data_IF_650863765348
#
_entry.id   IF_650863765348
#
_cell.length_a   1.000
_cell.length_b   1.000
_cell.length_c   1.000
_cell.angle_alpha   90.00
_cell.angle_beta   90.00
_cell.angle_gamma   90.00
#
_symmetry.space_group_name_H-M   'P 1'
#
loop_
_entity.id
_entity.type
_entity.pdbx_description
1 polymer ?
#
# COMPACT_ATOMS: atom_id res chain seq x y z
N UNK A 1 -12.16 -12.97 0.26
CA UNK A 1 -11.09 -11.65 1.02
C UNK A 1 -9.98 -12.53 0.77
N UNK A 2 -9.11 -11.57 0.74
CA UNK A 2 -7.69 -12.24 -0.35
C UNK A 2 -6.27 -12.31 1.34
N UNK A 3 -6.16 -13.73 1.58
CA UNK A 3 -5.03 -13.94 1.95
C UNK A 3 -3.86 -13.39 1.84
N UNK A 4 -3.76 -12.93 0.25
CA UNK A 4 -2.70 -12.12 -0.43
C UNK A 4 -1.86 -10.91 1.02
N UNK A 5 -3.21 -10.27 0.65
CA UNK A 5 -2.76 -8.66 1.39
C UNK A 5 -2.46 -8.57 3.19
N UNK A 6 -1.58 -8.21 3.28
CA UNK A 6 -0.64 -7.77 4.39
C UNK A 6 -1.16 -6.76 5.33
N UNK A 7 -2.08 -7.00 6.58
CA UNK A 7 -2.62 -5.98 7.31
C UNK A 7 -0.96 -5.25 8.19
N UNK A 8 -0.50 -4.29 7.92
CA UNK A 8 0.53 -4.21 8.82
C UNK A 8 0.55 -3.02 9.61
N UNK A 9 0.95 -2.84 10.48
CA UNK A 9 1.02 -2.25 11.88
C UNK A 9 2.39 -1.15 11.78
N UNK A 10 2.44 -0.12 12.60
CA UNK A 10 3.61 0.67 13.13
C UNK A 10 4.84 -0.83 13.95
N UNK A 11 4.07 -1.34 14.31
CA UNK A 11 4.68 -2.59 15.16
C UNK A 11 5.35 -3.77 14.08
N UNK A 12 4.92 -3.84 12.93
CA UNK A 12 5.36 -4.82 12.02
C UNK A 12 5.94 -4.00 10.58
N UNK A 13 6.03 -2.94 10.71
CA UNK A 13 5.93 -2.15 9.46
C UNK A 13 7.47 -2.46 9.12
N UNK A 14 8.98 -2.40 10.09
CA UNK A 14 9.74 -2.37 9.64
C UNK A 14 10.14 -4.05 9.37
N UNK A 15 9.42 -5.13 10.33
CA UNK A 15 9.95 -6.74 9.05
C UNK A 15 9.06 -6.93 7.71
N UNK A 16 7.86 -6.50 8.06
CA UNK A 16 7.21 -6.70 6.72
C UNK A 16 7.02 -5.55 5.56
N UNK A 17 7.69 -4.86 5.82
CA UNK A 17 7.47 -3.57 4.30
C UNK A 17 9.44 -3.29 4.01
N UNK A 18 10.11 -3.27 5.92
CA UNK A 18 11.22 -2.14 5.30
C UNK A 18 12.08 -3.72 5.11
N UNK A 19 12.10 -4.81 5.91
CA UNK A 19 13.35 -5.96 5.79
C UNK A 19 12.68 -7.42 4.54
N UNK A 20 11.81 -6.85 3.42
CA UNK A 20 11.48 -7.84 2.98
C UNK A 20 12.54 -7.57 1.48
N UNK A 21 12.86 -8.90 0.69
CA UNK A 21 13.47 -8.46 -0.49
C UNK A 21 12.33 -8.35 -1.62
N UNK A 22 11.02 -8.05 -1.32
CA UNK A 22 10.19 -8.29 -2.48
C UNK A 22 9.64 -6.93 -2.51
N UNK A 23 9.31 -6.31 -3.32
CA UNK A 23 8.77 -4.61 -3.63
C UNK A 23 7.32 -4.63 -2.44
N UNK A 24 6.98 -3.73 -2.15
CA UNK A 24 5.54 -3.84 -1.20
C UNK A 24 5.21 -2.24 -1.79
N UNK A 25 3.38 -2.98 -2.14
CA UNK A 25 2.65 -1.53 -2.30
C UNK A 25 2.15 -1.15 -1.23
N UNK A 26 2.04 -0.02 -0.25
CA UNK A 26 1.41 0.19 1.14
C UNK A 26 0.18 1.18 0.27
N UNK A 27 -0.91 0.54 1.30
CA UNK A 27 -1.94 1.35 1.23
C UNK A 27 -2.40 2.08 2.50
N UNK A 28 -2.60 3.15 2.30
CA UNK A 28 -2.34 4.06 3.64
C UNK A 28 -4.12 4.43 3.60
N UNK A 29 -5.12 4.03 4.49
CA UNK A 29 -6.75 4.04 4.38
C UNK A 29 -6.89 3.82 5.82
N UNK A 30 -8.55 4.82 5.75
CA UNK A 30 -9.55 4.40 7.20
C UNK A 30 -10.76 4.41 6.90
N UNK A 31 -11.28 3.76 7.35
CA UNK A 31 -12.53 3.40 7.43
C UNK A 31 -13.93 4.46 6.90
N UNK A 32 -13.33 5.36 7.51
CA UNK A 32 -14.00 6.91 7.22
C UNK A 32 -13.67 7.33 6.25
N UNK A 33 -13.01 6.79 4.84
CA UNK A 33 -12.92 7.27 4.07
C UNK A 33 -13.04 6.99 2.73
N UNK A 34 -14.15 7.56 2.20
CA UNK A 34 -15.06 7.18 0.92
C UNK A 34 -13.98 7.20 -0.26
N UNK A 35 -12.78 7.18 -0.81
CA UNK A 35 -12.42 7.03 -1.79
C UNK A 35 -11.54 6.03 -1.27
N UNK A 36 -10.74 5.60 -0.25
CA UNK A 36 -10.24 4.32 0.44
C UNK A 36 -11.10 3.32 -0.03
N UNK A 37 -12.53 2.96 -0.17
CA UNK A 37 -13.29 2.33 -0.25
C UNK A 37 -13.58 2.11 -1.86
N UNK A 38 -13.45 3.27 -2.57
CA UNK A 38 -13.61 2.92 -3.86
C UNK A 38 -12.33 2.15 -4.71
N UNK A 39 -11.13 2.69 -3.87
CA UNK A 39 -10.01 1.67 -4.49
C UNK A 39 -9.70 0.68 -4.22
N UNK A 40 -10.25 0.15 -2.89
CA UNK A 40 -9.87 -0.73 -2.07
C UNK A 40 -10.27 -2.26 -2.93
N UNK A 41 -10.92 -2.20 -3.88
CA UNK A 41 -11.08 -3.83 -4.16
C UNK A 41 -10.07 -4.04 -5.54
N UNK A 42 -9.75 -2.80 -5.93
CA UNK A 42 -8.50 -2.64 -6.81
C UNK A 42 -7.00 -3.19 -6.43
N UNK A 43 -7.03 -2.75 -5.03
CA UNK A 43 -6.19 -2.99 -4.42
C UNK A 43 -5.97 -4.16 -4.06
N UNK A 44 -6.72 -5.15 -3.37
CA UNK A 44 -7.17 -6.50 -3.31
C UNK A 44 -6.98 -7.71 -4.30
N UNK A 45 -7.66 -6.89 -5.39
CA UNK A 45 -7.32 -7.48 -6.86
C UNK A 45 -5.95 -7.79 -7.04
N UNK A 46 -5.10 -6.58 -7.18
CA UNK A 46 -3.82 -6.70 -7.02
C UNK A 46 -2.73 -7.55 -6.24
N UNK A 47 -3.14 -7.81 -5.06
CA UNK A 47 -2.64 -8.37 -4.52
C UNK A 47 -2.63 -9.98 -5.01
N UNK A 48 -3.85 -10.43 -5.81
CA UNK A 48 -3.51 -11.68 -6.06
C UNK A 48 -2.71 -11.48 -7.50
N UNK A 49 -3.02 -10.56 -8.58
CA UNK A 49 -2.33 -10.31 -9.94
C UNK A 49 -1.07 -10.17 -9.91
N UNK A 50 -0.51 -9.73 -8.65
CA UNK A 50 1.33 -9.46 -8.38
C UNK A 50 1.70 -10.13 -7.32
N UNK A 51 0.76 -11.32 -7.23
CA UNK A 51 1.44 -12.12 -5.85
C UNK A 51 2.81 -12.78 -5.63
N UNK A 52 2.97 -13.08 -7.16
CA UNK A 52 4.31 -13.52 -7.41
C UNK A 52 6.14 -12.77 -7.21
N UNK A 53 5.30 -11.42 -7.47
CA UNK A 53 6.93 -10.08 -7.51
C UNK A 53 6.44 -8.75 -7.01
N UNK A 54 4.77 -8.85 -6.34
CA UNK A 54 4.66 -7.60 -5.30
C UNK A 54 3.98 -8.08 -4.14
N UNK A 55 4.56 -7.63 -2.78
CA UNK A 55 3.27 -7.75 -1.85
C UNK A 55 2.43 -6.46 -2.04
N UNK A 56 1.43 -6.87 -1.84
CA UNK A 56 0.32 -5.28 -1.15
C UNK A 56 -0.17 -5.80 0.36
N UNK A 57 0.17 -4.56 1.10
CA UNK A 57 0.03 -4.29 2.46
C UNK A 57 -1.02 -3.17 2.52
N UNK A 58 -1.63 -3.44 3.60
CA UNK A 58 -2.52 -2.37 4.09
C UNK A 58 -2.32 -1.41 5.47
N UNK A 59 -2.10 -0.28 5.83
CA UNK A 59 -1.96 0.35 7.14
C UNK A 59 -3.37 1.12 7.15
N UNK A 60 -4.48 1.22 8.39
CA UNK A 60 -5.22 1.79 8.96
C UNK A 60 -4.30 2.81 9.86
N UNK A 61 -4.33 4.06 9.21
CA UNK A 61 -4.00 5.02 9.66
C UNK A 61 -4.56 5.42 10.83
N UNK A 62 -6.09 5.23 11.22
CA UNK A 62 -6.15 5.80 12.51
C UNK A 62 -5.82 4.84 13.95
N UNK A 63 -5.56 3.89 13.81
CA UNK A 63 -4.57 2.79 14.44
C UNK A 63 -3.21 3.22 14.25
N UNK A 64 -2.62 3.33 13.24
CA UNK A 64 -1.52 3.68 13.29
C UNK A 64 -0.74 4.51 12.75
N UNK A 65 -0.69 6.13 13.86
CA UNK A 65 -0.03 7.13 13.15
C UNK A 65 1.22 7.30 13.03
N UNK A 66 2.17 6.45 13.70
CA UNK A 66 3.46 6.93 13.32
C UNK A 66 4.26 6.53 12.04
N UNK A 67 3.80 5.69 11.49
CA UNK A 67 4.48 5.00 10.02
C UNK A 67 3.93 6.80 8.65
N UNK A 68 2.73 6.70 9.01
CA UNK A 68 2.17 7.58 8.43
C UNK A 68 3.09 9.04 8.07
N UNK A 69 3.14 9.11 9.47
CA UNK A 69 3.63 10.56 9.55
C UNK A 69 5.16 10.48 9.11
N UNK A 70 5.77 9.35 9.63
CA UNK A 70 7.18 9.43 9.55
C UNK A 70 7.20 9.54 7.63
N UNK A 71 6.81 8.93 6.95
CA UNK A 71 6.63 9.03 5.40
C UNK A 71 5.79 10.05 4.71
N UNK A 72 5.80 11.32 5.64
CA UNK A 72 4.74 12.72 5.17
C UNK A 72 3.30 11.84 4.73
N UNK A 73 2.82 10.85 5.00
CA UNK A 73 1.33 10.81 4.71
C UNK A 73 0.24 11.67 5.37
N UNK A 74 -0.31 13.16 3.85
CA UNK A 74 -1.12 13.96 4.81
C UNK A 74 -2.72 13.69 4.31
N UNK A 75 -2.92 13.04 3.37
CA UNK A 75 -4.03 12.46 2.99
C UNK A 75 -4.32 10.95 2.60
N UNK A 76 -5.15 10.61 2.37
CA UNK A 76 -5.65 9.30 1.90
C UNK A 76 -7.00 9.00 1.15
N UNK A 77 -6.86 8.28 0.27
CA UNK A 77 -5.88 6.96 -0.05
C UNK A 77 -4.17 7.39 -0.66
N UNK A 78 -3.45 6.87 0.15
CA UNK A 78 -1.86 7.13 -0.49
C UNK A 78 -1.64 5.59 -0.84
N UNK A 79 -0.84 5.72 -1.57
CA UNK A 79 -0.50 4.47 -2.53
C UNK A 79 1.45 4.50 -2.72
N UNK A 80 1.98 3.64 -1.59
CA UNK A 80 3.54 3.89 -1.85
C UNK A 80 3.82 3.04 -1.86
N UNK A 81 5.35 2.72 -2.79
CA UNK A 81 5.64 1.81 -3.03
C UNK A 81 7.13 1.23 -2.57
N UNK A 82 7.23 0.49 -2.04
CA UNK A 82 8.87 0.50 -1.33
C UNK A 82 9.75 -0.85 -1.59
N UNK A 83 10.74 -0.19 -2.18
CA UNK A 83 12.24 -1.03 -2.61
C UNK A 83 13.04 -1.35 -1.92
N UNK A 84 13.82 -2.43 -1.27
CA UNK A 84 15.00 -2.82 -0.45
C UNK A 84 14.84 -0.98 0.76
N UNK A 85 14.15 -0.99 1.37
CA UNK A 85 13.96 -0.88 2.33
C UNK A 85 13.73 1.03 2.36
N UNK A 86 12.92 1.87 1.01
CA UNK A 86 12.61 2.49 0.79
C UNK A 86 11.50 3.11 -0.31
N UNK A 87 11.14 3.85 0.31
CA UNK A 87 9.54 4.54 -0.65
C UNK A 87 10.47 5.06 -1.79
N UNK A 88 9.81 4.45 -3.14
CA UNK A 88 10.61 4.68 -4.46
C UNK A 88 9.12 5.34 -5.32
N UNK A 89 7.91 5.31 -4.53
CA UNK A 89 7.16 6.14 -5.55
C UNK A 89 5.56 5.80 -4.70
N UNK A 90 4.77 7.08 -5.08
CA UNK A 90 3.80 7.63 -4.32
C UNK A 90 2.89 8.23 -5.07
N UNK A 91 1.61 7.73 -4.43
CA UNK A 91 -0.04 8.10 -5.68
C UNK A 91 -0.61 8.64 -4.66
N UNK A 92 -1.20 9.61 -4.46
CA UNK A 92 -2.05 10.25 -3.72
C UNK A 92 -3.41 10.91 -4.62
N UNK A 93 -4.18 9.77 -3.95
CA UNK A 93 -6.38 10.26 -4.10
C UNK A 93 -6.57 8.42 -5.27
N UNK A 94 -7.62 8.67 -5.63
CA UNK A 94 -8.21 7.40 -6.42
C UNK A 94 -7.31 7.06 -7.85
N UNK A 95 -7.26 6.08 -8.21
CA UNK A 95 -7.06 5.97 -9.57
C UNK A 95 -7.95 4.68 -10.15
N UNK A 96 -8.00 4.69 -11.47
CA UNK A 96 -8.49 3.45 -12.03
C UNK A 96 -7.21 2.44 -12.11
N UNK A 97 -7.91 1.04 -12.56
CA UNK A 97 -7.40 -0.37 -12.24
C UNK A 97 -6.28 0.43 -13.47
N UNK A 98 -6.54 0.41 -14.41
CA UNK A 98 -5.47 0.44 -15.65
C UNK A 98 -3.97 1.30 -14.97
N UNK A 99 -4.60 2.38 -14.32
CA UNK A 99 -3.55 3.30 -13.88
C UNK A 99 -2.85 2.91 -12.38
N UNK A 100 -3.41 2.40 -11.84
CA UNK A 100 -2.95 1.24 -10.52
C UNK A 100 -1.74 -0.06 -11.08
N UNK A 101 -2.15 -0.76 -12.16
CA UNK A 101 -1.28 -1.42 -12.94
C UNK A 101 0.10 -0.75 -13.19
N UNK A 102 -0.51 0.16 -14.07
CA UNK A 102 0.74 1.35 -14.75
C UNK A 102 1.26 1.80 -13.39
N UNK A 103 1.26 2.30 -12.59
CA UNK A 103 1.79 2.51 -11.60
C UNK A 103 3.09 1.48 -10.57
N UNK A 104 2.35 0.21 -10.45
CA UNK A 104 3.09 -0.98 -9.71
C UNK A 104 4.04 -1.26 -10.82
N UNK A 105 3.69 -1.28 -12.41
CA UNK A 105 4.73 -2.25 -13.13
C UNK A 105 5.29 -0.75 -13.28
N UNK A 106 5.58 0.12 -13.49
CA UNK A 106 6.39 1.25 -13.38
C UNK A 106 7.57 1.14 -12.46
N UNK A 107 7.06 0.49 -10.89
CA UNK A 107 8.07 0.86 -10.16
C UNK A 107 8.29 -0.39 -9.60
N UNK A 108 7.97 -1.85 -10.19
CA UNK A 108 8.49 -3.01 -9.63
C UNK A 108 8.97 -3.45 -10.74
#
# INVERSE_FOLDING_TARGET
MSSAIKNVTDQTFQAEVLETSKPVLVDYWADWCGPCRMIGPLVDESATHYAARVTIAKLNVDQNAATPTRYGVRSIPTLMIFRDGHPVATHVGTLSKSQLHAFIDANT
#
